data_IF_979652269778
#
_entry.id   IF_979652269778
#
_cell.length_a   1.000
_cell.length_b   1.000
_cell.length_c   1.000
_cell.angle_alpha   90.00
_cell.angle_beta   90.00
_cell.angle_gamma   90.00
#
_symmetry.space_group_name_H-M   'P 1'
#
loop_
_entity.id
_entity.type
_entity.pdbx_description
1 polymer ?
#
# COMPACT_ATOMS: atom_id res chain seq x y z
N UNK A 1 7.51 45.29 -20.83
CA UNK A 1 7.48 45.12 -19.27
C UNK A 1 6.24 45.11 -18.90
N UNK A 2 5.78 43.99 -17.77
CA UNK A 2 6.10 42.99 -17.13
C UNK A 2 4.87 41.61 -17.12
N UNK A 3 5.79 40.43 -16.97
CA UNK A 3 4.89 39.34 -16.76
C UNK A 3 4.78 38.92 -15.35
N UNK A 4 3.23 38.85 -15.20
CA UNK A 4 2.71 38.84 -13.31
C UNK A 4 2.01 37.66 -13.58
N UNK A 5 2.19 36.25 -13.71
CA UNK A 5 1.67 35.40 -13.69
C UNK A 5 2.51 34.01 -13.42
N UNK A 6 2.81 33.76 -12.03
CA UNK A 6 3.37 32.94 -11.17
C UNK A 6 3.41 32.93 -9.75
N UNK A 7 2.43 33.39 -9.10
CA UNK A 7 2.39 33.41 -7.64
C UNK A 7 1.16 32.34 -6.65
N UNK A 8 0.02 32.00 -7.50
CA UNK A 8 -0.54 30.96 -7.24
C UNK A 8 -0.35 29.76 -7.85
N UNK A 9 0.85 29.39 -7.95
CA UNK A 9 1.28 28.12 -8.48
C UNK A 9 2.52 27.58 -7.53
N UNK A 10 3.06 28.53 -6.56
CA UNK A 10 4.10 28.09 -5.75
C UNK A 10 3.40 27.95 -4.30
N UNK A 11 2.36 28.74 -3.52
CA UNK A 11 1.84 28.59 -2.39
C UNK A 11 0.72 27.16 -2.31
N UNK A 12 0.41 26.84 -3.31
CA UNK A 12 -0.56 25.69 -3.84
C UNK A 12 0.38 24.17 -3.17
N UNK A 13 1.45 23.92 -3.65
CA UNK A 13 2.24 23.13 -3.71
C UNK A 13 2.59 22.70 -2.56
N UNK A 14 3.37 23.77 -1.64
CA UNK A 14 3.47 24.11 0.22
C UNK A 14 2.92 23.81 1.02
N UNK A 15 1.64 24.16 0.48
CA UNK A 15 0.28 23.86 1.36
C UNK A 15 -0.23 22.28 1.11
N UNK A 16 -0.41 22.08 0.22
CA UNK A 16 -0.54 20.11 -0.15
C UNK A 16 0.31 19.90 0.72
N UNK A 17 1.55 20.06 0.47
CA UNK A 17 2.92 19.05 1.59
C UNK A 17 2.66 19.28 3.18
N UNK A 18 2.14 20.22 3.35
CA UNK A 18 1.70 20.62 4.87
C UNK A 18 0.68 19.94 5.10
N UNK A 19 -0.53 19.85 4.35
CA UNK A 19 -1.82 18.94 5.05
C UNK A 19 -1.89 17.20 4.57
N UNK A 20 -0.63 17.32 3.43
CA UNK A 20 -1.04 15.74 3.01
C UNK A 20 0.71 15.41 3.14
N UNK A 21 1.21 15.51 4.53
CA UNK A 21 3.21 15.11 4.45
C UNK A 21 3.26 13.44 3.57
N UNK A 22 3.86 13.37 3.07
CA UNK A 22 4.43 12.23 2.18
C UNK A 22 4.19 10.98 3.31
N UNK A 23 3.27 9.86 2.70
CA UNK A 23 2.58 9.24 3.18
C UNK A 23 3.36 8.08 4.30
N UNK A 24 3.45 8.14 5.11
CA UNK A 24 3.34 6.93 5.95
C UNK A 24 3.47 5.46 5.65
N UNK A 25 3.61 4.93 4.56
CA UNK A 25 3.42 3.91 3.75
C UNK A 25 4.64 3.07 4.08
N UNK A 26 4.68 2.09 5.33
CA UNK A 26 6.09 1.38 5.41
C UNK A 26 5.79 0.47 4.18
N UNK A 27 6.98 0.58 3.16
CA UNK A 27 7.31 -1.15 2.44
C UNK A 27 6.75 -0.86 1.35
N UNK A 28 7.98 -1.07 0.60
CA UNK A 28 7.62 -0.50 -1.03
C UNK A 28 6.69 -1.83 -2.25
N UNK A 29 6.18 -2.96 -1.42
CA UNK A 29 5.32 -3.58 -2.07
C UNK A 29 4.10 -4.12 -1.00
N UNK A 30 2.64 -3.74 -2.04
CA UNK A 30 1.60 -4.02 -1.15
C UNK A 30 1.17 -5.59 -0.83
N UNK A 31 0.63 -5.98 0.32
CA UNK A 31 0.19 -7.29 0.85
C UNK A 31 -0.69 -7.84 -0.55
N UNK A 32 -0.62 -9.12 -0.04
CA UNK A 32 -1.34 -9.92 -1.44
C UNK A 32 -2.24 -10.76 -0.33
N UNK A 33 -2.82 -11.88 -0.82
CA UNK A 33 -4.17 -12.93 -0.24
C UNK A 33 -2.75 -14.10 -0.23
N UNK A 34 -2.80 -14.55 1.18
CA UNK A 34 -2.26 -16.04 1.45
C UNK A 34 -3.10 -17.06 1.64
N UNK A 35 -3.31 -18.12 1.29
CA UNK A 35 -4.11 -18.84 0.96
C UNK A 35 -3.19 -20.41 1.47
N UNK A 36 -3.67 -20.91 2.58
CA UNK A 36 -2.96 -22.12 3.39
C UNK A 36 -2.95 -23.21 1.85
N UNK A 37 -2.10 -24.75 2.03
CA UNK A 37 -2.02 -25.44 1.09
C UNK A 37 -3.24 -26.60 0.96
N UNK A 38 -3.94 -26.63 2.05
CA UNK A 38 -5.56 -27.01 1.76
C UNK A 38 -6.72 -26.28 1.38
N UNK A 39 -5.92 -24.51 1.44
CA UNK A 39 -6.99 -23.97 0.33
C UNK A 39 -8.18 -23.14 1.44
N UNK A 40 -7.33 -23.68 2.89
CA UNK A 40 -8.17 -23.17 4.34
C UNK A 40 -9.53 -24.30 4.18
N UNK A 41 -9.37 -25.84 4.19
CA UNK A 41 -10.21 -26.34 3.97
C UNK A 41 -10.33 -27.29 5.20
N UNK A 42 -10.97 -27.66 6.16
CA UNK A 42 -11.08 -28.47 6.69
C UNK A 42 -10.43 -27.83 8.06
N UNK A 43 -9.64 -29.04 9.00
CA UNK A 43 -8.84 -28.62 10.50
C UNK A 43 -7.60 -28.09 9.73
N UNK A 44 -6.98 -26.96 10.27
CA UNK A 44 -5.45 -26.84 10.12
C UNK A 44 -4.63 -28.34 10.83
N UNK A 45 -4.21 -28.69 9.94
CA UNK A 45 -3.27 -29.95 10.57
C UNK A 45 -1.86 -29.80 10.44
N UNK A 46 -1.51 -28.49 9.49
CA UNK A 46 -0.20 -28.21 9.59
C UNK A 46 0.82 -27.20 11.06
N UNK A 47 1.57 -27.97 11.28
CA UNK A 47 2.10 -27.16 12.73
C UNK A 47 2.60 -25.83 12.27
N UNK A 48 2.99 -25.44 10.97
CA UNK A 48 4.13 -24.56 10.53
C UNK A 48 2.69 -23.55 10.34
N UNK A 49 3.12 -22.17 10.28
CA UNK A 49 2.35 -20.50 9.92
C UNK A 49 2.51 -20.78 8.41
N UNK A 50 2.67 -21.73 7.35
CA UNK A 50 3.17 -21.45 6.22
C UNK A 50 1.50 -21.43 5.20
N UNK A 51 1.93 -20.47 4.07
CA UNK A 51 0.73 -20.33 3.09
C UNK A 51 1.35 -19.64 1.75
N UNK A 52 0.76 -19.91 0.75
CA UNK A 52 0.94 -19.54 -0.48
C UNK A 52 0.41 -18.20 -0.90
N UNK A 53 1.19 -17.15 -1.17
CA UNK A 53 0.80 -15.82 -2.05
C UNK A 53 0.19 -16.18 -3.47
N UNK A 54 -1.09 -15.72 -3.76
CA UNK A 54 -1.69 -15.96 -4.92
C UNK A 54 -2.00 -15.02 -5.62
N UNK A 55 -1.73 -13.74 -4.93
CA UNK A 55 -1.11 -11.99 -5.54
C UNK A 55 -2.50 -11.42 -5.48
N UNK A 56 -2.85 -10.09 -6.04
CA UNK A 56 -4.04 -9.15 -5.71
C UNK A 56 -5.26 -9.33 -6.57
N UNK A 57 -6.31 -9.90 -6.47
CA UNK A 57 -7.50 -9.41 -7.24
C UNK A 57 -7.12 -8.26 -8.03
N UNK A 58 -7.02 -8.30 -9.05
CA UNK A 58 -5.92 -7.00 -9.92
C UNK A 58 -7.06 -5.82 -9.96
N UNK A 59 -8.23 -5.07 -9.61
CA UNK A 59 -8.66 -4.20 -9.85
C UNK A 59 -9.77 -3.50 -8.68
N UNK A 60 -10.68 -4.29 -7.47
CA UNK A 60 -11.26 -4.28 -7.01
C UNK A 60 -11.11 -3.90 -5.02
N UNK A 61 -9.92 -3.87 -5.02
CA UNK A 61 -9.61 -3.98 -3.58
C UNK A 61 -10.01 -2.06 -3.26
N UNK A 62 -10.38 -2.41 -1.94
CA UNK A 62 -10.78 -1.33 -1.19
C UNK A 62 -9.57 0.01 -1.33
N UNK A 63 -9.71 1.22 -1.06
CA UNK A 63 -8.63 2.22 -0.60
C UNK A 63 -7.79 1.53 0.67
N UNK A 64 -8.10 1.32 1.78
CA UNK A 64 -7.75 0.49 2.71
C UNK A 64 -7.34 -0.39 2.98
N UNK A 65 -7.45 -1.74 1.99
CA UNK A 65 -6.68 -2.81 1.46
C UNK A 65 -5.77 -2.28 0.43
N UNK A 66 -5.62 -1.18 -0.20
CA UNK A 66 -4.46 -0.78 -1.06
C UNK A 66 -3.44 0.26 -0.23
N UNK A 67 -3.94 0.08 1.63
CA UNK A 67 -2.94 0.71 2.24
C UNK A 67 -2.13 -0.41 2.65
N UNK A 68 -2.16 -1.62 3.04
CA UNK A 68 -1.64 -2.63 3.22
C UNK A 68 -0.03 -3.01 2.66
N UNK A 69 1.06 -3.28 3.17
CA UNK A 69 2.11 -3.02 2.89
C UNK A 69 3.03 -4.07 3.27
N UNK A 70 3.45 -5.19 2.53
CA UNK A 70 5.05 -6.09 3.03
C UNK A 70 5.67 -5.33 3.86
N UNK A 71 6.51 -4.99 4.71
CA UNK A 71 7.79 -4.68 5.45
C UNK A 71 8.72 -5.98 5.49
N UNK A 72 9.81 -5.43 4.63
CA UNK A 72 10.82 -6.23 4.75
C UNK A 72 11.82 -6.35 5.70
N UNK A 73 12.12 -7.51 6.59
CA UNK A 73 12.84 -7.53 8.09
C UNK A 73 14.27 -6.83 7.71
N UNK A 74 14.61 -6.56 6.48
CA UNK A 74 15.92 -6.30 5.77
C UNK A 74 16.07 -4.44 5.50
N UNK A 75 15.07 -4.13 6.35
CA UNK A 75 14.53 -2.27 5.98
C UNK A 75 15.82 -1.40 6.35
#
# INVERSE_FOLDING_TARGET
MGSVGTSWDRSDEAEREADFPQRREVGGMRASRLVAPDMGFGEDTEAELIADDIGIDGGAASAEEAAIHIIDEDG
#
